data_IF_511746793606
#
_entry.id   IF_511746793606
#
_cell.length_a   1.000
_cell.length_b   1.000
_cell.length_c   1.000
_cell.angle_alpha   90.00
_cell.angle_beta   90.00
_cell.angle_gamma   90.00
#
_symmetry.space_group_name_H-M   'P 1'
#
loop_
_entity.id
_entity.type
_entity.pdbx_description
1 polymer ?
#
# COMPACT_ATOMS: atom_id res chain seq x y z
N UNK A 1 14.57 11.12 -7.04
CA UNK A 1 14.23 10.45 -6.07
C UNK A 1 12.50 10.52 -6.11
N UNK A 2 12.05 9.12 -6.17
CA UNK A 2 10.60 8.87 -6.20
C UNK A 2 10.30 8.90 -4.61
N UNK A 3 9.63 9.81 -3.91
CA UNK A 3 9.18 10.15 -3.43
C UNK A 3 8.12 9.74 -2.65
N UNK A 4 7.59 8.60 -3.12
CA UNK A 4 6.74 7.24 -2.60
C UNK A 4 7.04 6.28 -1.58
N UNK A 5 6.66 6.46 -0.40
CA UNK A 5 6.69 4.75 -0.13
C UNK A 5 5.59 4.02 0.21
N UNK A 6 5.42 2.78 0.38
CA UNK A 6 4.34 1.65 0.04
C UNK A 6 4.11 1.41 1.79
N UNK A 7 3.14 1.67 2.27
CA UNK A 7 3.04 1.32 3.95
C UNK A 7 1.80 0.12 3.89
N UNK A 8 1.87 -0.49 4.72
CA UNK A 8 1.13 -2.12 5.28
C UNK A 8 1.14 -2.02 6.68
N UNK A 9 -0.12 -2.16 7.87
CA UNK A 9 -0.26 -3.09 8.97
C UNK A 9 0.39 -4.24 9.16
N UNK A 10 1.00 -4.06 10.28
CA UNK A 10 1.54 -5.57 10.54
C UNK A 10 0.64 -6.31 11.95
N UNK A 11 0.93 -7.77 11.90
CA UNK A 11 0.32 -8.50 12.77
C UNK A 11 0.71 -7.93 14.80
N UNK A 12 1.68 -7.33 14.64
CA UNK A 12 1.92 -6.50 15.68
C UNK A 12 1.35 -5.54 16.19
N UNK A 13 -0.05 -4.51 15.49
CA UNK A 13 -0.64 -3.25 15.34
C UNK A 13 0.41 -2.49 15.17
N UNK A 14 1.50 -2.38 14.59
CA UNK A 14 2.68 -1.23 14.32
C UNK A 14 2.40 -0.82 12.57
N UNK A 15 2.75 0.08 11.96
CA UNK A 15 2.55 0.33 10.34
C UNK A 15 4.19 0.23 10.32
N UNK A 16 3.88 -0.85 9.21
CA UNK A 16 5.71 -0.92 8.07
C UNK A 16 5.67 0.19 7.53
N UNK A 17 6.47 0.64 6.82
CA UNK A 17 6.96 1.34 5.54
C UNK A 17 8.26 0.91 4.65
N UNK A 18 7.98 0.61 3.48
CA UNK A 18 8.69 0.07 2.59
C UNK A 18 9.38 1.09 1.89
N UNK A 19 10.30 1.56 1.39
CA UNK A 19 10.64 2.91 1.10
C UNK A 19 11.46 1.98 -0.77
N UNK A 20 10.85 2.09 -1.65
CA UNK A 20 11.33 1.81 -3.21
C UNK A 20 12.38 1.79 -3.69
N UNK A 21 13.36 1.32 -4.08
CA UNK A 21 14.50 1.60 -4.67
C UNK A 21 14.71 1.76 -6.55
N UNK A 22 15.21 2.52 -6.71
CA UNK A 22 15.55 2.60 -8.23
C UNK A 22 15.92 1.30 -9.10
N UNK A 23 15.16 0.35 -8.62
CA UNK A 23 14.97 -1.04 -9.28
C UNK A 23 14.66 -1.79 -10.77
N UNK A 24 13.92 -0.60 -11.45
CA UNK A 24 13.38 -0.76 -12.70
C UNK A 24 12.04 -1.78 -13.05
N UNK A 25 11.80 -1.42 -11.22
CA UNK A 25 10.06 -1.94 -11.02
C UNK A 25 9.31 -1.18 -10.65
N UNK A 26 8.22 -1.34 -11.23
CA UNK A 26 6.78 -0.67 -10.35
C UNK A 26 6.69 -0.42 -8.99
N UNK A 27 5.92 0.26 -8.50
CA UNK A 27 5.68 0.36 -7.41
C UNK A 27 4.92 -0.79 -6.50
N UNK A 28 3.50 -0.97 -7.82
CA UNK A 28 3.11 -2.07 -7.20
C UNK A 28 3.71 -3.34 -7.24
N UNK A 29 4.92 -3.51 -8.35
CA UNK A 29 5.56 -4.63 -8.07
C UNK A 29 6.35 -5.15 -6.94
N UNK A 30 6.63 -3.55 -6.68
CA UNK A 30 8.10 -3.79 -5.18
C UNK A 30 7.22 -3.97 -3.98
N UNK A 31 5.78 -3.75 -3.67
CA UNK A 31 5.11 -3.57 -2.76
C UNK A 31 4.28 -5.57 -2.73
N UNK A 32 4.01 -5.82 -4.16
CA UNK A 32 3.87 -7.26 -4.15
C UNK A 32 4.50 -7.92 -3.64
N UNK A 33 5.76 -7.33 -3.79
CA UNK A 33 7.00 -8.36 -3.40
C UNK A 33 7.34 -8.31 -2.16
N UNK A 34 7.41 -7.10 -1.26
CA UNK A 34 7.57 -7.14 -0.29
C UNK A 34 6.69 -7.06 0.93
N UNK A 35 5.67 -7.18 0.33
CA UNK A 35 4.04 -6.89 1.31
C UNK A 35 4.11 -8.74 1.50
N UNK A 36 3.49 -8.93 2.83
CA UNK A 36 3.65 -10.69 2.48
C UNK A 36 2.20 -10.93 2.32
N UNK A 37 1.72 -11.80 1.89
CA UNK A 37 0.46 -12.30 1.60
C UNK A 37 -0.02 -12.44 2.18
N UNK A 38 -1.55 -11.65 1.20
CA UNK A 38 -2.80 -11.44 2.74
C UNK A 38 -2.63 -10.27 3.28
N UNK A 39 -1.53 -9.31 3.64
CA UNK A 39 -2.20 -7.93 4.40
C UNK A 39 -2.13 -6.73 3.04
N UNK A 40 -3.23 -5.83 3.56
CA UNK A 40 -3.53 -4.87 2.31
C UNK A 40 -2.56 -3.79 2.51
N UNK A 41 -1.90 -3.10 1.27
CA UNK A 41 -1.17 -1.70 1.44
C UNK A 41 -1.55 -1.02 0.62
N UNK A 42 -1.00 0.27 0.76
CA UNK A 42 -1.17 1.18 -0.08
C UNK A 42 0.55 2.18 -0.11
N UNK A 43 0.11 2.56 -1.32
CA UNK A 43 1.25 3.33 -1.93
C UNK A 43 1.21 4.89 -1.38
N UNK A 44 1.85 5.63 -0.55
CA UNK A 44 1.69 7.19 0.06
C UNK A 44 3.17 7.99 -0.77
N UNK A 45 3.22 9.18 -0.41
CA UNK A 45 4.07 9.55 -0.53
C UNK A 45 4.77 9.83 0.99
N UNK A 46 6.47 9.63 0.93
CA UNK A 46 7.19 10.08 1.97
C UNK A 46 7.07 10.88 2.99
N UNK A 47 6.89 12.51 2.53
CA UNK A 47 6.36 13.09 3.24
C UNK A 47 4.79 13.13 4.28
N UNK A 48 3.85 11.91 3.83
CA UNK A 48 3.09 11.49 4.62
C UNK A 48 3.56 10.78 5.84
N UNK A 49 4.53 10.06 6.18
CA UNK A 49 5.23 9.11 6.64
C UNK A 49 5.64 10.11 7.90
N UNK A 50 5.58 9.82 9.30
CA UNK A 50 5.88 10.45 10.12
C UNK A 50 7.60 10.30 10.33
N UNK A 51 8.70 11.16 10.48
CA UNK A 51 9.89 10.99 10.53
C UNK A 51 10.24 11.03 11.82
N UNK A 52 9.27 11.38 12.83
CA UNK A 52 9.60 11.61 14.13
C UNK A 52 9.28 10.17 14.79
N UNK A 53 10.13 9.53 15.56
CA UNK A 53 10.10 8.43 16.32
C UNK A 53 8.97 9.02 17.17
N UNK A 54 8.71 9.54 18.20
CA UNK A 54 7.90 9.55 18.75
C UNK A 54 6.51 9.29 18.63
N UNK A 55 6.09 10.10 17.23
CA UNK A 55 4.95 9.69 16.96
C UNK A 55 4.66 8.33 15.65
N UNK A 56 5.95 7.92 15.93
CA UNK A 56 5.87 6.44 15.12
C UNK A 56 5.13 5.21 15.87
N UNK A 57 5.47 5.54 17.05
CA UNK A 57 4.58 3.95 17.56
C UNK A 57 3.52 4.24 17.59
N UNK A 58 2.95 5.57 18.12
CA UNK A 58 1.53 5.65 17.95
C UNK A 58 0.91 6.20 16.66
N UNK A 59 1.95 5.90 15.67
CA UNK A 59 1.01 5.75 14.12
C UNK A 59 0.43 4.54 13.72
N UNK A 60 -0.99 4.76 13.46
CA UNK A 60 -1.77 3.32 13.05
C UNK A 60 -2.24 3.89 11.61
N UNK A 61 -2.41 3.13 10.82
CA UNK A 61 -3.04 3.11 9.93
C UNK A 61 -4.44 1.74 9.74
N UNK A 62 -5.07 1.94 9.22
CA UNK A 62 -6.58 1.28 9.23
C UNK A 62 -6.59 0.45 7.91
N UNK A 63 -6.97 -0.87 8.18
CA UNK A 63 -6.80 -1.87 7.12
C UNK A 63 -7.60 -1.36 5.43
N UNK A 64 -8.84 -0.98 6.02
CA UNK A 64 -9.92 0.03 5.50
C UNK A 64 -9.15 1.01 4.43
N UNK A 65 -8.40 1.98 4.85
CA UNK A 65 -7.08 2.94 4.15
C UNK A 65 -6.54 2.38 3.09
N UNK A 66 -6.50 1.25 3.32
CA UNK A 66 -4.83 0.23 2.55
C UNK A 66 -5.90 0.06 1.23
N UNK A 67 -6.06 0.41 0.29
CA UNK A 67 -7.24 -0.06 -1.07
C UNK A 67 -6.20 -0.11 -2.01
N UNK A 68 -4.90 0.24 -1.89
CA UNK A 68 -4.20 0.60 -3.03
C UNK A 68 -4.01 -1.53 -3.63
N UNK A 69 -3.53 -2.37 -2.64
CA UNK A 69 -3.78 -3.94 -3.27
C UNK A 69 -3.99 -4.74 -2.14
N UNK A 70 -3.45 -5.81 -2.23
CA UNK A 70 -3.20 -6.72 -0.72
C UNK A 70 -1.67 -7.57 -1.63
N UNK A 71 -0.96 -7.97 -0.70
CA UNK A 71 0.29 -8.47 -0.83
C UNK A 71 0.50 -10.05 -1.41
N UNK A 72 0.96 -10.28 -2.74
CA UNK A 72 0.77 -11.43 -3.65
C UNK A 72 1.21 -12.60 -3.06
N UNK A 73 0.79 -13.88 -2.99
CA UNK A 73 1.71 -15.06 -3.00
C UNK A 73 3.28 -15.25 -3.97
N UNK A 74 4.31 -15.40 -3.31
CA UNK A 74 5.18 -15.91 -4.15
C UNK A 74 5.14 -16.83 -4.77
N UNK A 75 4.17 -16.57 -6.04
CA UNK A 75 4.19 -17.32 -7.50
C UNK A 75 2.98 -17.28 -8.16
N UNK A 76 1.99 -16.26 -7.30
CA UNK A 76 0.98 -16.00 -7.83
C UNK A 76 0.94 -15.12 -9.06
N UNK A 77 0.32 -15.47 -10.11
CA UNK A 77 0.11 -14.59 -11.38
C UNK A 77 -0.95 -13.58 -11.09
N UNK A 78 0.04 -11.78 -11.28
CA UNK A 78 -0.72 -10.99 -11.21
C UNK A 78 -1.74 -11.10 -11.61
N UNK A 79 -3.08 -11.12 -10.91
CA UNK A 79 -4.43 -10.83 -11.33
C UNK A 79 -4.75 -9.23 -11.07
N UNK A 80 -4.48 -8.43 -11.92
CA UNK A 80 -5.16 -7.19 -11.33
C UNK A 80 -6.27 -6.81 -10.91
N UNK A 81 -6.76 -6.96 -9.86
CA UNK A 81 -8.27 -6.36 -9.27
C UNK A 81 -8.63 -5.75 -10.42
N UNK A 82 -10.05 -6.40 -11.27
CA UNK A 82 -10.55 -4.86 -11.80
C UNK A 82 -10.64 -3.92 -10.94
N UNK A 83 -10.43 -2.81 -11.33
CA UNK A 83 -10.55 -1.33 -11.02
C UNK A 83 -12.07 -1.15 -10.50
N UNK A 84 -12.40 -1.17 -9.31
CA UNK A 84 -13.88 -0.76 -9.21
C UNK A 84 -14.27 0.63 -9.71
N UNK A 85 -14.57 0.54 -11.21
CA UNK A 85 -15.63 1.52 -11.42
C UNK A 85 -16.70 1.34 -10.96
N UNK A 86 -16.46 2.71 -10.00
CA UNK A 86 -17.65 3.09 -9.44
C UNK A 86 -18.61 3.18 -10.53
N UNK A 87 -19.29 3.24 -10.42
CA UNK A 87 -20.76 3.36 -11.49
C UNK A 87 -20.84 4.36 -11.02
N UNK A 88 -20.35 5.86 -12.04
CA UNK A 88 -21.05 7.05 -12.08
C UNK A 88 -22.30 6.87 -12.74
N UNK A 89 -23.56 7.19 -11.09
CA UNK A 89 -24.61 7.55 -10.85
C UNK A 89 -25.17 8.37 -11.76
N UNK A 90 -25.15 7.74 -13.25
CA UNK A 90 -26.40 8.30 -13.87
C UNK A 90 -27.38 9.64 -13.77
N UNK A 91 -27.10 10.53 -14.27
CA UNK A 91 -27.93 11.86 -13.66
C UNK A 91 -29.63 11.41 -13.97
N UNK A 92 -30.34 11.24 -13.50
CA UNK A 92 -32.04 11.24 -13.57
C UNK A 92 -32.39 12.17 -12.42
N UNK A 93 -33.43 13.28 -11.90
CA UNK A 93 -34.07 14.02 -13.18
C UNK A 93 -34.31 15.34 -12.59
#
# INVERSE_FOLDING_TARGET
MTDKCIIYQTDTGGVAVITPLECGLTLEQIALKDVPEGKPFKIVDATDVPTDRAVRDFWAVDEADLTDGIGAPIGSVFVPQPVAVEPEGESQE
#
